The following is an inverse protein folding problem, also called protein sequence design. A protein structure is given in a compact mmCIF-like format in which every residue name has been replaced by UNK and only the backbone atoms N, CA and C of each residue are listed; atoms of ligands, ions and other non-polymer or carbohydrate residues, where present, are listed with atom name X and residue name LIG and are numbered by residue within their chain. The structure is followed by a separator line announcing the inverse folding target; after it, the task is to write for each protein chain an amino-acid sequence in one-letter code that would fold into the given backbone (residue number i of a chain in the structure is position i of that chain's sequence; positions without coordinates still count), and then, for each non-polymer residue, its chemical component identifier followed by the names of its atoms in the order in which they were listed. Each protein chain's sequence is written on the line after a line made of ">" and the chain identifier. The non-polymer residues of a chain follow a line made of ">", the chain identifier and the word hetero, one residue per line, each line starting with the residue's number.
data_IF_214528764218
#
_entry.id   IF_214528764218
#
_cell.length_a   1.000
_cell.length_b   1.000
_cell.length_c   1.000
_cell.angle_alpha   90.00
_cell.angle_beta   90.00
_cell.angle_gamma   90.00
#
_symmetry.space_group_name_H-M   'P 1'
#
loop_
_entity.id
_entity.type
_entity.pdbx_description
1 polymer ?
#
# COMPACT_ATOMS: atom_id res chain seq x y z
N UNK A 1 6.41 -3.47 0.78
CA UNK A 1 5.67 -4.74 1.54
C UNK A 1 4.57 -5.48 1.01
N UNK A 2 4.52 -6.90 0.78
CA UNK A 2 3.00 -7.48 0.09
C UNK A 2 2.11 -7.55 0.65
N UNK A 3 2.09 -7.19 1.94
CA UNK A 3 0.68 -7.09 2.81
C UNK A 3 0.04 -5.65 2.18
N UNK A 4 0.45 -4.85 2.09
CA UNK A 4 0.31 -2.89 1.81
C UNK A 4 -0.42 -3.52 0.36
N UNK A 5 0.44 -4.11 -0.43
CA UNK A 5 0.07 -3.56 -1.49
C UNK A 5 -1.52 -4.21 -1.82
N UNK A 6 -1.57 -5.55 -1.28
CA UNK A 6 -2.64 -6.05 -1.17
C UNK A 6 -3.95 -5.62 -0.74
N UNK A 7 -3.57 -5.22 0.59
CA UNK A 7 -4.39 -3.70 1.12
C UNK A 7 -4.78 -2.64 0.31
N UNK A 8 -4.10 -2.14 -0.20
CA UNK A 8 -4.50 -0.97 -1.43
C UNK A 8 -5.29 -1.56 -2.44
N UNK A 9 -4.93 -2.76 -3.10
CA UNK A 9 -5.95 -3.45 -3.48
C UNK A 9 -7.24 -4.26 -3.38
N UNK A 10 -7.43 -4.72 -1.80
CA UNK A 10 -8.82 -5.32 -1.45
C UNK A 10 -9.61 -4.07 -0.59
N UNK A 11 -9.75 -2.76 -1.31
CA UNK A 11 -10.57 -1.69 -1.27
C UNK A 11 -10.67 -1.42 -0.02
N UNK A 12 -10.45 -2.08 0.95
CA UNK A 12 -11.00 -1.86 2.45
C UNK A 12 -10.21 -0.60 3.60
N UNK A 13 -11.47 -0.15 3.88
CA UNK A 13 -10.53 1.16 4.64
C UNK A 13 -9.81 1.31 5.82
N UNK A 14 -9.60 0.51 6.49
CA UNK A 14 -8.96 0.34 7.79
C UNK A 14 -8.35 -0.95 7.58
N UNK A 15 -6.89 -0.28 7.94
CA UNK A 15 -5.70 -1.30 8.03
C UNK A 15 -5.78 -2.59 8.79
N UNK A 16 -6.22 -1.75 9.94
CA UNK A 16 -6.12 -3.16 11.29
C UNK A 16 -7.34 -4.20 11.23
N UNK A 17 -8.72 -3.56 10.16
CA UNK A 17 -9.86 -4.85 9.86
C UNK A 17 -9.11 -5.72 8.84
N UNK A 18 -8.61 -5.20 8.14
CA UNK A 18 -8.06 -5.64 6.46
C UNK A 18 -6.85 -6.87 7.40
N UNK A 19 -6.18 -6.15 8.13
CA UNK A 19 -4.72 -6.97 8.94
C UNK A 19 -5.42 -8.51 9.73
N UNK A 20 -6.64 -8.40 10.02
CA UNK A 20 -7.14 -9.58 10.97
C UNK A 20 -7.89 -10.56 10.48
N UNK A 21 -8.84 -9.69 9.63
CA UNK A 21 -9.37 -10.34 8.88
C UNK A 21 -9.02 -10.99 7.29
N UNK A 22 -8.57 -10.64 6.37
CA UNK A 22 -7.90 -10.95 5.37
C UNK A 22 -6.47 -11.56 5.53
N UNK A 23 -5.76 -10.92 6.16
CA UNK A 23 -4.25 -11.58 6.18
C UNK A 23 -4.29 -13.25 7.20
N UNK A 24 -4.65 -12.73 8.46
CA UNK A 24 -4.45 -13.69 9.85
C UNK A 24 -5.55 -14.50 9.37
N UNK A 25 -6.29 -14.71 9.08
CA UNK A 25 -7.71 -15.64 8.40
C UNK A 25 -7.39 -16.15 7.05
N UNK A 26 -7.35 -15.63 5.93
CA UNK A 26 -7.83 -15.76 4.64
C UNK A 26 -6.36 -16.30 4.54
N UNK A 27 -5.05 -15.54 4.68
CA UNK A 27 -3.86 -15.59 3.74
C UNK A 27 -2.75 -16.02 4.38
N UNK A 28 -2.82 -16.64 5.79
CA UNK A 28 -2.68 -17.42 6.86
C UNK A 28 -0.82 -18.55 5.93
N UNK A 29 -1.99 -18.75 4.79
CA UNK A 29 -0.96 -19.82 3.91
C UNK A 29 0.13 -19.25 3.08
N UNK A 30 0.07 -18.19 3.16
CA UNK A 30 0.68 -17.31 2.19
C UNK A 30 1.79 -16.75 2.95
N UNK A 31 1.67 -16.59 4.22
CA UNK A 31 2.27 -15.94 5.30
C UNK A 31 2.21 -16.50 6.49
N UNK A 32 2.95 -17.93 6.51
CA UNK A 32 3.13 -18.82 7.57
C UNK A 32 3.45 -17.82 8.76
N UNK A 33 4.58 -16.98 8.66
CA UNK A 33 5.05 -16.43 10.17
C UNK A 33 4.56 -14.74 9.95
N UNK A 34 3.35 -14.44 10.46
CA UNK A 34 2.57 -12.86 10.50
C UNK A 34 2.83 -12.43 11.39
N UNK A 35 3.25 -11.34 11.89
CA UNK A 35 3.85 -10.66 13.31
C UNK A 35 2.53 -9.77 13.17
N UNK A 36 2.47 -9.67 14.65
CA UNK A 36 1.63 -8.56 15.78
C UNK A 36 1.18 -7.83 14.82
N UNK A 37 -0.46 -6.93 14.61
CA UNK A 37 -0.31 -6.10 14.38
C UNK A 37 0.52 -4.89 14.34
N UNK A 38 1.15 -4.54 15.76
CA UNK A 38 1.75 -3.60 15.93
C UNK A 38 3.09 -3.81 14.99
N UNK A 39 3.88 -4.94 15.11
CA UNK A 39 4.99 -4.72 14.68
C UNK A 39 4.92 -4.62 13.33
N UNK A 40 3.97 -5.61 12.71
CA UNK A 40 3.72 -5.18 11.18
C UNK A 40 3.48 -3.51 10.65
N UNK A 41 3.10 -2.27 11.70
CA UNK A 41 2.85 -1.43 11.65
C UNK A 41 4.20 -0.38 11.61
N UNK A 42 5.10 -1.03 12.62
CA UNK A 42 6.32 -0.40 13.19
C UNK A 42 7.22 -0.62 11.54
N UNK A 43 7.24 -2.30 10.88
CA UNK A 43 7.92 -2.55 10.13
C UNK A 43 7.84 -1.89 8.50
N UNK A 44 6.09 -1.34 8.76
CA UNK A 44 5.70 -0.45 7.48
C UNK A 44 6.43 0.81 7.58
N UNK A 45 6.02 1.29 8.22
CA UNK A 45 7.53 2.86 8.72
C UNK A 45 8.54 2.73 8.55
N UNK A 46 9.14 1.41 8.76
CA UNK A 46 10.46 1.31 8.43
C UNK A 46 10.88 0.87 6.63
N UNK A 47 9.86 0.22 6.39
CA UNK A 47 9.61 0.10 4.93
C UNK A 47 9.52 1.16 3.86
N UNK A 48 9.32 2.27 4.53
CA UNK A 48 8.62 3.44 3.52
C UNK A 48 9.55 4.21 3.38
N UNK A 49 10.95 4.37 4.37
CA UNK A 49 12.17 5.08 3.80
C UNK A 49 12.55 4.44 3.01
N UNK A 50 12.88 3.56 2.92
CA UNK A 50 13.80 2.39 1.35
C UNK A 50 13.06 2.26 0.44
N UNK A 51 11.25 2.04 0.37
CA UNK A 51 10.72 2.61 -0.56
C UNK A 51 10.84 4.05 -1.24
N UNK A 52 10.71 4.84 -0.74
CA UNK A 52 10.54 6.08 -1.22
C UNK A 52 11.92 6.40 -1.78
N UNK A 53 12.92 6.37 -1.10
CA UNK A 53 14.81 6.23 -1.74
C UNK A 53 14.90 5.33 -2.89
N UNK A 54 14.15 4.42 -3.09
CA UNK A 54 14.00 3.34 -4.21
C UNK A 54 13.04 4.53 -5.12
N UNK A 55 12.30 4.87 -5.23
CA UNK A 55 11.72 4.99 -5.63
C UNK A 55 12.20 6.75 -6.32
N UNK A 56 12.90 7.06 -5.30
CA UNK A 56 13.51 8.88 -6.20
C UNK A 56 14.66 8.32 -6.90
N UNK A 57 15.32 7.78 -6.56
CA UNK A 57 16.51 7.43 -7.02
C UNK A 57 16.55 5.95 -8.23
N UNK A 58 15.98 5.10 -8.38
CA UNK A 58 15.55 4.27 -9.06
C UNK A 58 14.79 4.17 -9.97
N UNK A 59 13.39 4.61 -9.90
CA UNK A 59 12.26 4.91 -11.07
C UNK A 59 12.29 6.31 -11.02
N UNK A 60 12.82 7.39 -11.05
CA UNK A 60 12.52 8.54 -11.08
C UNK A 60 13.66 9.03 -11.97
N UNK A 61 13.78 8.70 -13.50
CA UNK A 61 14.87 9.87 -13.98
C UNK A 61 15.15 11.34 -13.99
N UNK A 62 16.01 12.05 -14.56
CA UNK A 62 16.16 13.25 -13.96
C UNK A 62 15.15 13.94 -14.56
N UNK A 63 14.48 14.83 -13.65
CA UNK A 63 13.64 15.77 -13.90
C UNK A 63 14.69 17.23 -14.23
N UNK A 64 13.81 18.27 -15.10
CA UNK A 64 14.08 19.46 -15.54
C UNK A 64 12.92 20.23 -14.16
N UNK A 65 12.15 19.77 -13.95
CA UNK A 65 11.02 21.20 -12.92
C UNK A 65 10.53 20.47 -11.97
N UNK A 66 9.42 20.41 -12.30
CA UNK A 66 8.28 19.76 -11.12
C UNK A 66 7.71 18.02 -11.42
N UNK A 67 7.18 17.63 -10.42
CA UNK A 67 6.82 16.14 -10.58
C UNK A 67 6.20 15.83 -9.33
N UNK A 68 4.76 15.50 -9.17
CA UNK A 68 3.74 14.70 -8.66
C UNK A 68 3.76 13.68 -8.41
N UNK A 69 3.67 13.08 -6.83
CA UNK A 69 3.42 11.62 -6.67
C UNK A 69 2.79 11.73 -6.19
N UNK A 70 1.65 10.54 -7.44
CA UNK A 70 0.23 10.21 -6.85
C UNK A 70 0.26 9.20 -6.42
N UNK A 71 -0.73 8.70 -6.07
CA UNK A 71 -0.73 6.75 -6.26
C UNK A 71 -1.55 6.96 -7.53
N UNK A 72 -1.14 6.09 -8.50
CA UNK A 72 -1.98 5.43 -9.11
C UNK A 72 -3.25 5.31 -9.34
N UNK A 73 -3.90 6.50 -10.00
CA UNK A 73 -5.46 6.46 -9.86
C UNK A 73 -6.11 5.10 -10.08
N UNK A 74 -6.70 4.44 -9.00
CA UNK A 74 -7.22 3.25 -9.62
C UNK A 74 -8.56 3.17 -10.50
N UNK A 75 -8.59 2.59 -11.46
CA UNK A 75 -9.92 2.62 -12.57
C UNK A 75 -10.89 2.24 -11.65
N UNK A 76 -11.51 3.15 -10.78
CA UNK A 76 -12.62 3.21 -10.10
C UNK A 76 -14.03 3.04 -11.08
N UNK A 77 -14.60 1.61 -10.83
CA UNK A 77 -15.90 2.09 -12.17
C UNK A 77 -16.97 2.63 -12.32
N UNK A 78 -17.05 3.42 -13.39
CA UNK A 78 -18.13 4.31 -13.55
C UNK A 78 -18.22 5.80 -12.87
N UNK A 79 -18.06 6.70 -13.68
CA UNK A 79 -18.26 8.37 -13.32
C UNK A 79 -20.14 8.91 -12.98
N UNK A 80 -20.32 7.72 -11.74
CA UNK A 80 -21.87 8.66 -11.60
C UNK A 80 -21.61 9.60 -10.41
N UNK A 81 -20.66 9.78 -9.60
CA UNK A 81 -20.67 10.42 -8.58
C UNK A 81 -19.41 11.78 -8.21
N UNK A 82 -19.05 12.41 -9.26
CA UNK A 82 -18.73 13.63 -9.49
C UNK A 82 -19.13 14.44 -9.72
N UNK A 83 -20.66 15.40 -9.22
CA UNK A 83 -20.61 16.19 -9.26
C UNK A 83 -20.08 17.40 -9.64
N UNK A 84 -19.70 17.97 -10.18
CA UNK A 84 -19.17 19.76 -10.23
C UNK A 84 -20.38 20.43 -9.73
#
# INVERSE_FOLDING_TARGET
>A
MLIMNVFHDSGYRCFKHFYFEKVCKQLCYLFPKVVSYNRIVELERDAAVPLTLFIKKALLRKCTDIRFVDSIPLCVCKKQRVHI
#
